data_IF_095424589143
#
_entry.id   IF_095424589143
#
_cell.length_a   1.000
_cell.length_b   1.000
_cell.length_c   1.000
_cell.angle_alpha   90.00
_cell.angle_beta   90.00
_cell.angle_gamma   90.00
#
_symmetry.space_group_name_H-M   'P 1'
#
loop_
_entity.id
_entity.type
_entity.pdbx_description
1 polymer ?
#
# COMPACT_ATOMS: atom_id res chain seq x y z
N UNK A 1 9.57 -1.42 16.99
CA UNK A 1 8.01 -0.91 16.41
C UNK A 1 8.84 0.16 15.46
N UNK A 2 9.85 1.13 15.60
CA UNK A 2 10.10 2.02 14.48
C UNK A 2 10.11 1.58 13.69
N UNK A 3 11.18 0.38 13.07
CA UNK A 3 10.98 -0.43 11.87
C UNK A 3 9.75 -0.35 11.15
N UNK A 4 8.82 -0.72 12.07
CA UNK A 4 7.59 -1.31 11.27
C UNK A 4 6.63 -0.35 11.21
N UNK A 5 6.85 1.20 11.35
CA UNK A 5 5.92 2.21 10.73
C UNK A 5 6.81 2.32 9.44
N UNK A 6 8.10 2.49 9.42
CA UNK A 6 8.64 2.60 8.16
C UNK A 6 8.11 1.75 7.38
N UNK A 7 8.39 0.39 7.55
CA UNK A 7 7.63 -0.84 6.58
C UNK A 7 5.94 0.26 6.34
N UNK A 8 5.18 0.32 7.22
CA UNK A 8 3.78 1.06 6.47
C UNK A 8 3.75 2.08 5.55
N UNK A 9 5.03 3.14 6.15
CA UNK A 9 4.78 4.09 5.21
C UNK A 9 5.60 4.00 4.02
N UNK A 10 6.36 3.13 3.37
CA UNK A 10 6.70 2.63 2.26
C UNK A 10 6.94 1.15 1.95
N UNK A 11 6.30 0.43 2.11
CA UNK A 11 6.04 -0.57 1.62
C UNK A 11 5.95 -1.14 -0.25
N UNK A 12 5.68 0.17 -0.49
CA UNK A 12 5.66 0.45 -2.46
C UNK A 12 6.10 1.86 -3.06
N UNK A 13 7.10 2.18 -1.93
CA UNK A 13 7.76 2.91 -2.41
C UNK A 13 8.80 2.87 -3.67
N UNK A 14 8.30 2.07 -4.92
CA UNK A 14 9.74 1.37 -5.82
C UNK A 14 10.04 2.44 -6.72
N UNK A 15 9.10 3.47 -7.23
CA UNK A 15 9.63 4.41 -8.25
C UNK A 15 8.68 5.67 -7.98
N UNK A 16 8.76 6.51 -8.53
CA UNK A 16 8.53 7.86 -9.09
C UNK A 16 6.98 8.11 -9.94
N UNK A 17 6.05 7.58 -9.68
CA UNK A 17 5.10 7.41 -10.07
C UNK A 17 4.08 8.03 -11.44
N UNK A 18 4.84 9.53 -11.18
CA UNK A 18 4.15 10.41 -12.19
C UNK A 18 5.56 10.75 -13.36
N UNK A 19 6.82 9.68 -13.61
CA UNK A 19 7.55 9.64 -14.11
C UNK A 19 7.50 8.39 -15.04
N UNK A 20 6.54 7.44 -14.44
CA UNK A 20 6.40 5.98 -15.18
C UNK A 20 5.50 5.59 -16.06
N UNK A 21 6.03 5.62 -17.71
CA UNK A 21 5.20 5.23 -18.96
C UNK A 21 4.22 4.64 -18.68
N UNK A 22 3.77 3.49 -17.79
CA UNK A 22 2.72 2.83 -17.72
C UNK A 22 1.45 3.53 -16.88
N UNK A 23 2.10 4.72 -16.13
CA UNK A 23 0.86 5.45 -15.55
C UNK A 23 0.03 6.46 -16.11
N UNK A 24 0.39 6.17 -17.84
CA UNK A 24 -0.60 6.77 -18.88
C UNK A 24 -1.29 5.48 -19.51
N UNK A 25 -2.40 5.35 -19.75
CA UNK A 25 -2.63 4.86 -21.19
C UNK A 25 -2.67 5.48 -22.20
N UNK A 26 -2.79 4.06 -23.08
CA UNK A 26 -2.81 4.47 -24.62
C UNK A 26 -3.11 5.68 -25.33
N UNK A 27 -3.84 6.00 -24.53
CA UNK A 27 -5.05 6.99 -25.27
C UNK A 27 -4.42 8.76 -24.39
N UNK A 28 -3.37 8.43 -23.33
CA UNK A 28 -3.23 9.59 -22.78
C UNK A 28 -3.41 9.94 -21.81
N UNK A 29 -4.85 9.18 -21.56
CA UNK A 29 -5.17 9.17 -19.79
C UNK A 29 -4.49 9.02 -18.62
N UNK A 30 -4.22 9.65 -17.56
CA UNK A 30 -3.88 8.80 -16.06
C UNK A 30 -4.27 7.56 -15.79
N UNK A 31 -3.84 6.56 -15.34
CA UNK A 31 -4.09 5.16 -15.24
C UNK A 31 -4.60 4.89 -13.98
N UNK A 32 -5.54 4.70 -13.66
CA UNK A 32 -6.45 3.74 -12.34
C UNK A 32 -5.57 2.72 -12.13
N UNK A 33 -4.52 2.73 -11.18
CA UNK A 33 -3.88 2.04 -9.86
C UNK A 33 -4.51 0.43 -10.31
N UNK A 34 -5.41 0.70 -9.94
CA UNK A 34 -6.57 -0.88 -9.86
C UNK A 34 -6.35 -1.86 -11.06
N UNK A 35 -6.32 -0.61 -12.03
CA UNK A 35 -6.41 -1.69 -13.51
C UNK A 35 -5.06 -2.31 -13.90
N UNK A 36 -5.74 -3.92 -13.76
CA UNK A 36 -4.37 -4.56 -14.08
C UNK A 36 -4.20 -4.31 -15.33
N UNK A 37 -3.12 -4.24 -15.98
CA UNK A 37 -2.68 -4.24 -17.25
C UNK A 37 -3.03 -5.77 -17.51
N UNK A 38 -3.43 -6.40 -19.18
CA UNK A 38 -3.68 -7.23 -19.54
C UNK A 38 -2.24 -8.20 -20.31
N UNK A 39 -1.24 -7.38 -19.65
CA UNK A 39 -0.08 -8.01 -19.91
C UNK A 39 0.33 -9.41 -19.29
N UNK A 40 0.90 -10.02 -19.84
CA UNK A 40 1.25 -11.41 -19.78
C UNK A 40 2.49 -11.64 -18.61
N UNK A 41 3.05 -10.45 -18.40
CA UNK A 41 4.04 -10.25 -17.94
C UNK A 41 4.45 -9.38 -16.53
N UNK A 42 4.79 -9.57 -15.74
CA UNK A 42 4.39 -8.22 -14.36
C UNK A 42 6.06 -7.52 -14.58
N UNK A 43 6.04 -6.43 -14.76
CA UNK A 43 7.28 -5.43 -14.57
C UNK A 43 7.63 -5.80 -12.96
N UNK A 44 8.57 -6.11 -12.72
CA UNK A 44 9.05 -6.59 -11.43
C UNK A 44 10.31 -5.34 -11.03
N UNK A 45 11.18 -4.13 -11.88
CA UNK A 45 11.29 -2.85 -11.79
C UNK A 45 10.98 -2.60 -10.48
N UNK A 46 9.77 -2.27 -10.13
CA UNK A 46 9.12 -1.60 -8.83
C UNK A 46 9.75 -2.59 -7.74
N UNK A 47 9.19 -3.63 -7.85
CA UNK A 47 9.26 -4.82 -6.59
C UNK A 47 10.82 -4.92 -6.09
N UNK A 48 11.87 -5.08 -7.31
CA UNK A 48 13.23 -5.13 -6.91
C UNK A 48 13.41 -3.51 -6.16
N UNK A 49 13.56 -2.62 -6.41
CA UNK A 49 13.68 -1.38 -6.45
C UNK A 49 13.12 -1.25 -4.61
N UNK A 50 12.00 -1.46 -4.30
CA UNK A 50 11.37 -1.08 -3.13
C UNK A 50 11.95 -2.11 -1.86
N UNK A 51 12.46 -3.54 -2.30
CA UNK A 51 13.41 -4.48 -1.88
C UNK A 51 14.96 -3.95 -1.53
N UNK A 52 15.46 -3.14 -2.43
CA UNK A 52 16.70 -2.29 -2.55
C UNK A 52 16.31 -1.15 -1.51
N UNK A 53 15.24 -0.41 -1.67
CA UNK A 53 15.39 0.59 0.05
C UNK A 53 15.28 0.08 0.93
N UNK A 54 14.32 -0.78 1.54
CA UNK A 54 14.21 -1.69 2.25
C UNK A 54 14.63 -2.39 2.83
N UNK A 55 15.59 -3.22 2.27
CA UNK A 55 16.91 -4.10 2.91
C UNK A 55 17.53 -2.60 3.29
N UNK A 56 18.41 -1.51 2.72
CA UNK A 56 19.32 -0.81 2.92
C UNK A 56 18.61 0.23 4.31
N UNK A 57 17.26 0.18 4.74
CA UNK A 57 16.72 0.91 6.16
C UNK A 57 17.07 0.12 7.32
N UNK A 58 16.33 -1.14 6.91
CA UNK A 58 16.62 -2.40 8.50
C UNK A 58 15.75 -3.78 7.92
N UNK A 59 16.63 -5.15 8.64
CA UNK A 59 16.01 -6.36 8.57
C UNK A 59 14.52 -6.41 8.25
N UNK A 60 14.28 -5.64 9.67
CA UNK A 60 12.08 -5.67 10.02
C UNK A 60 11.32 -5.20 8.84
N UNK A 61 12.27 -3.93 8.06
CA UNK A 61 11.56 -3.03 7.04
C UNK A 61 11.19 -4.17 5.69
N UNK A 62 12.82 -4.91 5.55
CA UNK A 62 13.34 -6.13 4.11
C UNK A 62 11.75 -7.24 4.45
N UNK A 63 12.04 -7.61 5.78
CA UNK A 63 10.90 -8.77 5.87
C UNK A 63 9.79 -8.48 5.84
N UNK A 64 8.96 -7.43 6.48
CA UNK A 64 7.59 -7.12 6.18
C UNK A 64 7.19 -6.67 4.59
N UNK A 65 7.93 -5.73 4.03
CA UNK A 65 7.91 -5.32 2.51
C UNK A 65 7.77 -6.38 1.49
N UNK A 66 9.08 -7.64 1.65
CA UNK A 66 8.77 -8.89 1.06
C UNK A 66 7.58 -9.92 1.57
N UNK A 67 7.09 -9.93 2.89
CA UNK A 67 5.85 -10.20 3.03
C UNK A 67 4.63 -9.34 2.31
N UNK A 68 4.76 -8.12 2.50
CA UNK A 68 3.43 -7.68 1.55
C UNK A 68 3.67 -8.07 0.33
N UNK A 69 4.92 -8.11 -0.72
CA UNK A 69 5.27 -8.48 -1.94
C UNK A 69 4.69 -10.06 -2.08
N UNK A 70 4.76 -10.72 -1.38
CA UNK A 70 4.05 -12.41 -1.41
C UNK A 70 2.76 -12.11 -1.19
N UNK A 71 1.89 -11.01 -0.69
CA UNK A 71 0.36 -11.05 -0.68
C UNK A 71 -0.25 -10.63 -2.00
N UNK A 72 0.77 -9.48 -2.70
CA UNK A 72 0.30 -8.94 -3.65
C UNK A 72 0.40 -9.71 -4.73
N UNK A 73 1.36 -10.63 -4.85
CA UNK A 73 1.37 -11.81 -5.91
C UNK A 73 0.89 -13.26 -5.13
N UNK A 74 -0.40 -13.09 -4.84
CA UNK A 74 -1.28 -14.15 -3.95
C UNK A 74 -1.85 -15.25 -4.80
N UNK A 75 -1.99 -14.40 -6.05
CA UNK A 75 -2.75 -15.20 -7.16
C UNK A 75 -1.94 -15.25 -8.30
N UNK A 76 -0.47 -15.01 -8.27
CA UNK A 76 0.64 -15.67 -9.10
C UNK A 76 0.30 -16.84 -9.29
N UNK A 77 0.40 -17.50 -10.80
CA UNK A 77 0.32 -19.26 -11.34
C UNK A 77 1.67 -19.07 -11.39
N UNK A 78 2.72 -20.13 -10.91
CA UNK A 78 3.82 -20.82 -10.87
C UNK A 78 3.99 -21.14 -12.37
N UNK A 79 5.24 -21.13 -12.98
CA UNK A 79 5.38 -21.60 -14.01
C UNK A 79 4.73 -20.65 -15.20
N UNK A 80 3.88 -19.51 -14.98
CA UNK A 80 3.56 -18.91 -15.97
C UNK A 80 4.60 -17.46 -16.64
N UNK A 81 5.46 -17.18 -15.82
CA UNK A 81 6.34 -16.55 -15.87
C UNK A 81 7.41 -16.62 -14.50
N UNK A 82 8.61 -17.01 -15.26
CA UNK A 82 9.66 -17.70 -14.96
C UNK A 82 10.53 -16.83 -13.90
N UNK A 83 10.32 -15.21 -14.48
CA UNK A 83 10.81 -14.28 -13.89
C UNK A 83 10.26 -13.93 -12.59
N UNK A 84 8.92 -14.25 -12.21
CA UNK A 84 8.62 -13.71 -11.01
C UNK A 84 8.53 -15.09 -9.78
N UNK A 85 8.84 -16.35 -10.90
CA UNK A 85 8.91 -17.51 -9.98
C UNK A 85 10.38 -17.17 -9.60
N UNK A 86 11.36 -16.52 -9.88
CA UNK A 86 12.56 -16.85 -9.21
C UNK A 86 12.29 -15.74 -8.56
N UNK A 87 11.92 -14.67 -8.94
CA UNK A 87 12.04 -13.65 -7.95
C UNK A 87 11.42 -14.14 -6.44
N UNK A 88 10.19 -14.47 -6.60
CA UNK A 88 9.18 -14.86 -5.17
C UNK A 88 9.94 -15.51 -4.34
N UNK A 89 10.67 -17.10 -4.93
CA UNK A 89 11.60 -17.92 -4.72
C UNK A 89 13.16 -16.91 -3.99
N UNK A 90 13.26 -15.94 -4.53
CA UNK A 90 14.27 -15.35 -3.59
C UNK A 90 13.88 -14.76 -2.39
N UNK A 91 12.54 -14.01 -2.38
CA UNK A 91 11.92 -13.55 -1.46
C UNK A 91 11.93 -14.36 -0.47
N UNK A 92 11.54 -15.88 -0.85
CA UNK A 92 10.92 -16.95 0.42
C UNK A 92 12.45 -17.07 1.21
N UNK A 93 13.35 -17.31 0.65
CA UNK A 93 14.65 -17.64 0.89
C UNK A 93 15.23 -16.23 1.75
N UNK A 94 14.80 -15.22 1.47
CA UNK A 94 15.20 -13.68 1.85
C UNK A 94 14.55 -13.98 3.60
N UNK A 95 13.22 -13.93 3.62
CA UNK A 95 12.37 -14.02 4.63
C UNK A 95 12.87 -14.88 5.42
N UNK A 96 13.30 -16.47 5.17
CA UNK A 96 13.91 -17.57 6.15
C UNK A 96 14.97 -16.81 6.70
N UNK A 97 15.88 -16.70 6.31
CA UNK A 97 17.37 -15.54 6.28
C UNK A 97 17.37 -14.32 7.87
N UNK A 98 15.99 -13.73 6.91
CA UNK A 98 15.73 -12.64 8.15
C UNK A 98 15.03 -12.97 9.58
N UNK A 99 13.85 -14.19 9.47
CA UNK A 99 13.42 -14.42 10.47
C UNK A 99 14.78 -14.74 11.29
N UNK A 100 15.39 -15.82 10.84
CA UNK A 100 16.37 -16.23 11.58
C UNK A 100 17.48 -15.08 12.55
N UNK A 101 17.99 -14.33 11.60
CA UNK A 101 18.72 -12.93 12.22
C UNK A 101 18.21 -11.63 12.94
N UNK A 102 17.08 -11.95 13.22
CA UNK A 102 16.26 -11.22 13.87
C UNK A 102 15.40 -11.92 15.42
N UNK A 103 15.88 -13.41 14.98
CA UNK A 103 15.31 -14.59 16.07
C UNK A 103 13.78 -13.98 16.45
N UNK A 104 13.25 -14.12 14.71
CA UNK A 104 11.49 -13.86 15.08
C UNK A 104 11.10 -15.43 14.95
N UNK A 105 9.87 -15.92 15.46
CA UNK A 105 9.23 -16.66 15.10
C UNK A 105 8.01 -15.97 13.81
N UNK A 106 7.69 -16.99 13.78
CA UNK A 106 6.62 -16.57 12.42
C UNK A 106 5.13 -16.04 12.93
N UNK A 107 4.98 -16.00 14.05
CA UNK A 107 4.03 -15.64 14.69
C UNK A 107 4.34 -14.45 15.17
N UNK A 108 4.76 -13.55 15.81
CA UNK A 108 5.66 -12.31 15.46
C UNK A 108 5.52 -11.86 14.12
N UNK A 109 6.50 -12.16 13.04
CA UNK A 109 6.11 -11.93 12.16
C UNK A 109 4.88 -11.59 11.34
N UNK A 110 4.30 -12.79 11.31
CA UNK A 110 2.52 -12.36 11.15
C UNK A 110 2.14 -11.06 11.73
N UNK A 111 2.25 -11.49 13.39
CA UNK A 111 1.51 -10.32 13.99
C UNK A 111 2.34 -8.46 13.31
N UNK A 112 3.24 -8.70 12.86
CA UNK A 112 3.97 -7.32 12.22
C UNK A 112 3.09 -6.91 11.17
N UNK A 113 3.07 -7.99 10.28
CA UNK A 113 3.14 -7.65 8.76
C UNK A 113 1.19 -7.47 9.03
N UNK A 114 0.38 -8.30 9.86
CA UNK A 114 -1.18 -7.88 9.67
C UNK A 114 -0.89 -6.08 10.35
N UNK A 115 -0.54 -5.57 10.99
CA UNK A 115 -0.36 -4.08 11.18
C UNK A 115 -0.01 -3.39 10.06
N UNK A 116 1.02 -3.89 8.86
CA UNK A 116 1.31 -3.16 7.56
C UNK A 116 -0.19 -3.30 7.07
N UNK A 117 -0.79 -4.21 6.62
CA UNK A 117 -1.53 -5.04 5.64
C UNK A 117 -3.01 -4.06 6.37
N UNK A 118 -3.17 -3.86 7.50
CA UNK A 118 -4.18 -2.89 7.92
C UNK A 118 -4.53 -1.68 8.02
N UNK A 119 -2.90 -0.97 7.87
CA UNK A 119 -2.70 0.75 7.60
C UNK A 119 -2.42 0.49 5.96
N UNK A 120 -2.53 -0.44 5.21
CA UNK A 120 -2.65 -0.42 3.70
C UNK A 120 -4.00 0.02 3.55
N UNK A 121 -4.81 -1.68 3.97
CA UNK A 121 -6.08 -1.19 3.48
C UNK A 121 -6.90 -0.31 4.42
N UNK A 122 -6.80 0.34 5.18
CA UNK A 122 -7.61 1.55 6.23
C UNK A 122 -7.07 2.67 5.38
N UNK A 123 -5.83 2.94 4.87
CA UNK A 123 -5.59 4.16 4.24
C UNK A 123 -6.00 3.80 2.58
N UNK A 124 -6.15 3.08 1.51
CA UNK A 124 -6.93 2.84 0.39
C UNK A 124 -8.26 3.01 1.02
N UNK A 125 -9.09 2.50 1.56
CA UNK A 125 -10.49 3.09 1.56
C UNK A 125 -11.08 4.23 2.49
N UNK A 126 -10.02 5.17 2.82
CA UNK A 126 -9.97 6.52 2.89
C UNK A 126 -9.93 7.46 1.78
N UNK A 127 -8.69 7.12 1.05
CA UNK A 127 -7.68 7.66 0.29
C UNK A 127 -8.72 7.39 -1.20
N UNK A 128 -9.31 6.11 -1.10
CA UNK A 128 -9.96 6.28 -2.48
C UNK A 128 -11.58 6.22 -2.39
N UNK A 129 -11.70 7.07 -1.30
CA UNK A 129 -13.58 6.90 -0.95
C UNK A 129 -14.49 5.91 -1.31
N UNK A 130 -13.64 5.13 -0.59
CA UNK A 130 -14.44 3.60 -0.68
C UNK A 130 -15.46 3.39 0.53
N UNK A 131 -15.21 4.04 1.74
CA UNK A 131 -16.09 4.30 2.64
C UNK A 131 -17.71 4.44 2.84
N UNK A 132 -18.74 3.46 2.75
CA UNK A 132 -19.89 3.65 2.44
C UNK A 132 -20.23 4.99 2.51
N UNK A 133 -21.08 5.73 2.28
CA UNK A 133 -21.63 7.18 2.59
C UNK A 133 -22.84 6.98 3.76
N UNK A 134 -23.73 6.03 3.37
CA UNK A 134 -24.63 5.51 4.07
C UNK A 134 -24.27 5.39 5.74
N UNK A 135 -23.52 4.95 6.13
CA UNK A 135 -22.59 4.68 7.45
C UNK A 135 -22.88 3.00 7.20
N UNK A 136 -22.91 2.50 6.16
CA UNK A 136 -22.87 0.95 6.59
C UNK A 136 -21.27 0.50 6.73
N UNK A 137 -21.23 -0.33 7.78
CA UNK A 137 -19.93 -0.80 8.02
C UNK A 137 -19.37 -2.13 7.08
N UNK A 138 -18.15 -1.48 6.64
CA UNK A 138 -17.32 -2.65 6.30
C UNK A 138 -16.01 -3.32 7.04
N UNK A 139 -15.49 -4.22 6.37
CA UNK A 139 -14.19 -4.97 6.91
C UNK A 139 -12.73 -4.21 6.58
N UNK A 140 -11.81 -3.94 7.06
CA UNK A 140 -10.90 -3.28 6.90
C UNK A 140 -9.49 -4.40 6.41
N UNK A 141 -9.26 -5.33 7.60
CA UNK A 141 -8.49 -6.15 7.61
C UNK A 141 -8.46 -6.72 9.06
N UNK A 142 -7.76 -7.72 9.20
CA UNK A 142 -7.32 -8.63 10.70
C UNK A 142 -6.24 -7.56 11.47
N UNK A 143 -6.29 -7.35 12.99
CA UNK A 143 -5.83 -6.02 13.63
C UNK A 143 -4.68 -7.20 13.71
N UNK A 144 -3.58 -6.85 14.13
CA UNK A 144 -2.33 -7.34 14.60
C UNK A 144 -2.80 -8.23 15.64
N UNK A 145 -3.48 -8.14 16.72
CA UNK A 145 -4.09 -9.36 17.58
C UNK A 145 -5.03 -10.55 16.64
N UNK A 146 -5.58 -10.17 15.55
CA UNK A 146 -5.92 -11.05 14.66
C UNK A 146 -7.38 -10.73 14.76
N UNK A 147 -7.78 -9.98 15.03
CA UNK A 147 -9.62 -9.61 15.20
C UNK A 147 -9.94 -8.80 13.91
N UNK A 148 -10.83 -8.90 13.48
CA UNK A 148 -11.29 -8.09 12.16
C UNK A 148 -11.96 -6.73 12.84
N UNK A 149 -11.46 -5.61 12.32
CA UNK A 149 -12.24 -4.36 12.09
C UNK A 149 -13.09 -4.28 11.12
N UNK A 150 -13.83 -3.28 11.55
CA UNK A 150 -14.76 -2.50 10.52
C UNK A 150 -14.70 -0.69 10.73
N UNK A 151 -14.65 -0.67 9.73
CA UNK A 151 -15.36 0.94 8.89
C UNK A 151 -16.37 1.34 9.29
N UNK A 152 -17.07 2.25 9.09
CA UNK A 152 -18.42 3.21 8.60
C UNK A 152 -17.59 4.65 9.12
N UNK A 153 -18.53 5.75 8.21
CA UNK A 153 -18.77 6.77 8.70
C UNK A 153 -20.46 7.07 9.35
N UNK A 154 -19.87 7.77 10.78
CA UNK A 154 -20.65 8.65 11.37
C UNK A 154 -21.79 9.57 11.17
N UNK A 155 -20.91 10.38 10.95
CA UNK A 155 -21.33 11.98 10.16
C UNK A 155 -20.28 11.83 8.89
N UNK A 156 -20.63 12.98 8.15
CA UNK A 156 -20.05 13.50 6.96
C UNK A 156 -18.44 13.97 8.13
N UNK A 157 -17.42 13.28 7.16
CA UNK A 157 -15.91 13.20 7.00
C UNK A 157 -15.70 12.79 9.18
N UNK A 158 -16.63 12.30 9.72
CA UNK A 158 -16.55 11.59 11.17
C UNK A 158 -16.40 9.97 10.84
N UNK A 159 -15.37 8.90 10.90
CA UNK A 159 -15.14 7.96 10.75
C UNK A 159 -14.34 7.24 11.99
N UNK A 160 -15.83 5.66 12.42
CA UNK A 160 -15.41 4.73 13.36
C UNK A 160 -14.74 4.11 12.79
N UNK A 161 -13.68 3.08 13.91
CA UNK A 161 -13.04 1.83 13.60
C UNK A 161 -13.90 0.60 14.54
N UNK A 162 -14.41 -0.16 14.02
CA UNK A 162 -14.69 -1.45 15.60
C UNK A 162 -14.24 -2.82 15.48
N UNK A 163 -13.73 -3.26 16.10
CA UNK A 163 -13.47 -2.39 17.88
C UNK A 163 -12.16 -1.43 17.51
N UNK A 164 -12.04 -0.45 18.31
CA UNK A 164 -11.45 0.78 18.54
C UNK A 164 -10.23 0.52 18.75
N UNK A 165 -9.06 0.85 17.51
CA UNK A 165 -7.51 0.28 17.60
C UNK A 165 -6.48 1.48 18.30
N UNK A 166 -7.21 2.52 18.70
CA UNK A 166 -6.26 3.26 19.25
C UNK A 166 -6.13 3.64 20.86
N UNK A 167 -5.39 4.42 20.97
CA UNK A 167 -5.37 4.71 22.44
C UNK A 167 -6.31 6.03 22.96
N UNK A 168 -6.23 6.91 22.02
CA UNK A 168 -6.93 8.14 21.93
C UNK A 168 -8.24 7.62 21.80
N UNK A 169 -9.64 8.35 22.22
CA UNK A 169 -10.82 8.01 21.91
C UNK A 169 -11.37 9.33 20.96
N UNK A 170 -10.23 9.86 20.28
CA UNK A 170 -10.59 11.15 19.16
C UNK A 170 -9.54 11.77 18.67
N UNK A 171 -9.49 11.73 17.16
CA UNK A 171 -8.16 12.49 16.59
C UNK A 171 -8.59 12.83 15.48
N UNK A 172 -7.88 13.66 14.36
CA UNK A 172 -7.69 14.73 13.07
C UNK A 172 -6.80 13.44 12.51
N UNK A 173 -7.05 12.92 11.04
CA UNK A 173 -6.24 12.55 10.21
C UNK A 173 -6.47 13.42 8.87
N UNK A 174 -5.20 13.48 7.87
CA UNK A 174 -5.60 13.83 6.67
C UNK A 174 -4.83 13.23 6.12
N UNK A 175 -5.07 13.43 4.72
CA UNK A 175 -4.22 13.56 3.65
C UNK A 175 -3.69 14.22 2.74
N UNK A 176 -3.19 14.55 1.59
CA UNK A 176 -2.86 15.50 0.46
C UNK A 176 -2.92 14.92 -0.80
N UNK A 177 -3.56 15.82 -1.56
CA UNK A 177 -4.24 15.39 -2.96
C UNK A 177 -4.13 16.40 -3.93
N UNK A 178 -3.66 16.57 -5.44
CA UNK A 178 -3.94 17.23 -6.34
C UNK A 178 -5.02 16.76 -7.62
N UNK A 179 -5.92 17.96 -7.95
CA UNK A 179 -6.70 17.89 -8.66
C UNK A 179 -6.19 17.88 -10.13
N UNK A 180 -5.96 16.96 -11.26
CA UNK A 180 -5.41 17.34 -12.21
C UNK A 180 -6.63 17.48 -12.81
N UNK A 181 -6.66 18.71 -14.04
CA UNK A 181 -8.03 19.19 -14.67
C UNK A 181 -8.09 18.68 -15.69
N UNK A 182 -6.45 18.29 -16.45
CA UNK A 182 -6.05 17.84 -17.42
C UNK A 182 -6.28 16.36 -17.47
N UNK A 183 -7.36 15.49 -19.12
CA UNK A 183 -7.67 14.15 -19.12
C UNK A 183 -6.55 13.72 -19.57
N UNK A 184 -6.04 14.38 -20.55
CA UNK A 184 -4.81 13.56 -22.01
C UNK A 184 -3.88 14.64 -21.59
N UNK A 185 -2.63 13.49 -21.62
CA UNK A 185 -1.31 13.91 -21.77
C UNK A 185 -0.82 13.38 -23.24
N UNK A 186 0.33 14.19 -23.82
CA UNK A 186 1.18 13.38 -24.76
C UNK A 186 2.50 12.78 -25.01
N UNK A 187 2.94 13.13 -23.35
CA UNK A 187 3.94 12.37 -22.78
C UNK A 187 3.79 12.31 -21.13
N UNK A 188 4.37 11.29 -20.68
CA UNK A 188 4.92 11.13 -19.20
C UNK A 188 5.62 12.35 -18.31
N UNK A 189 6.69 13.15 -19.20
CA UNK A 189 6.61 14.13 -19.36
C UNK A 189 6.29 15.62 -18.62
N UNK A 190 4.95 15.83 -19.74
CA UNK A 190 4.04 16.74 -19.48
C UNK A 190 3.19 16.17 -18.53
N UNK A 191 2.89 15.06 -18.07
CA UNK A 191 1.94 14.53 -16.73
C UNK A 191 2.94 14.86 -15.70
N UNK A 192 4.23 14.84 -15.45
CA UNK A 192 5.24 14.95 -14.35
C UNK A 192 5.42 16.31 -14.36
N UNK A 193 5.50 17.31 -15.50
CA UNK A 193 5.02 18.82 -15.03
C UNK A 193 4.03 19.04 -14.65
N UNK A 194 3.15 19.05 -15.24
CA UNK A 194 1.44 19.23 -14.77
C UNK A 194 1.14 18.78 -13.09
N UNK A 195 1.83 17.72 -12.78
CA UNK A 195 1.34 16.68 -11.43
C UNK A 195 2.14 17.88 -10.35
N UNK A 196 3.81 17.92 -10.61
CA UNK A 196 4.88 18.79 -10.15
C UNK A 196 3.92 20.47 -9.99
N UNK A 197 3.55 21.25 -10.71
CA UNK A 197 3.38 22.61 -10.83
C UNK A 197 1.63 22.59 -10.07
N UNK A 198 1.13 21.21 -10.12
CA UNK A 198 -0.14 21.33 -9.18
C UNK A 198 -0.29 21.52 -7.84
N UNK A 199 -0.99 22.06 -7.35
CA UNK A 199 -0.96 22.59 -5.73
C UNK A 199 -1.82 21.64 -5.04
N UNK A 200 -0.83 21.00 -4.35
CA UNK A 200 -1.91 20.12 -3.35
C UNK A 200 -3.02 20.52 -2.38
N UNK A 201 -3.67 19.63 -2.73
CA UNK A 201 -5.12 20.45 -1.21
C UNK A 201 -5.09 19.29 -0.14
N UNK A 202 -5.82 19.35 0.88
CA UNK A 202 -5.84 18.60 1.86
C UNK A 202 -7.19 18.02 2.07
N UNK A 203 -7.25 17.12 2.52
CA UNK A 203 -8.96 16.33 2.89
C UNK A 203 -8.24 15.92 4.63
N UNK A 204 -9.43 16.27 5.39
CA UNK A 204 -9.61 16.02 6.55
C UNK A 204 -10.42 15.17 7.18
N UNK A 205 -10.76 14.24 8.10
CA UNK A 205 -11.39 13.34 8.58
C UNK A 205 -10.93 13.25 10.27
N UNK A 206 -12.11 13.33 11.32
CA UNK A 206 -12.10 13.00 12.63
C UNK A 206 -12.24 11.65 12.66
N UNK A 207 -10.97 10.68 13.26
CA UNK A 207 -11.51 9.66 13.64
C UNK A 207 -11.86 9.17 15.43
N UNK A 208 -13.16 8.79 15.55
CA UNK A 208 -13.94 8.93 16.83
C UNK A 208 -13.60 7.10 17.09
N UNK A 209 -13.72 7.08 18.31
CA UNK A 209 -14.06 5.95 19.18
C UNK A 209 -15.98 5.42 18.76
#
# INVERSE_FOLDING_TARGET
>A
MVPALIAIAEHDDGIVETKEQKNLTEAGAPRHFLIADGAAKTDLKQYQNVMELATAKSQINALLTSMHINFIFSDHVNGKDKKTDSFLKDQEINRKKLLHNLNFDKQLANRLYRFVQWCDAFSLLICMDKIQSEGRKMEIAESPDGVINEVFYKEENVITVTPWPFKHDRFIVFYEYKIIEQLKFTSVEEFDQICTTTVPQRQEFILVK
#
